data_IF_949097398281
#
_entry.id   IF_949097398281
#
_cell.length_a   1.000
_cell.length_b   1.000
_cell.length_c   1.000
_cell.angle_alpha   90.00
_cell.angle_beta   90.00
_cell.angle_gamma   90.00
#
_symmetry.space_group_name_H-M   'P 1'
#
loop_
_entity.id
_entity.type
_entity.pdbx_description
1 polymer ?
#
# COMPACT_ATOMS: atom_id res chain seq x y z
N UNK A 1 -11.67 4.67 5.45
CA UNK A 1 -12.53 3.54 4.89
C UNK A 1 -12.89 2.41 5.28
N UNK A 2 -13.99 2.81 5.82
CA UNK A 2 -14.53 1.58 6.61
C UNK A 2 -15.74 1.04 5.61
N UNK A 3 -15.77 -0.39 5.92
CA UNK A 3 -16.08 -1.66 5.07
C UNK A 3 -15.92 -1.78 3.63
N UNK A 4 -14.58 -1.75 2.88
CA UNK A 4 -14.55 -1.79 1.50
C UNK A 4 -13.72 -3.09 1.81
N UNK A 5 -13.76 -3.98 0.96
CA UNK A 5 -13.16 -5.37 0.88
C UNK A 5 -12.17 -5.50 0.04
N UNK A 6 -11.11 -6.21 0.53
CA UNK A 6 -9.70 -6.26 -0.13
C UNK A 6 -9.78 -6.40 -1.85
N UNK A 7 -11.05 -7.34 -1.78
CA UNK A 7 -10.60 -7.76 -3.29
C UNK A 7 -11.33 -6.64 -4.20
N UNK A 8 -12.30 -6.06 -3.54
CA UNK A 8 -12.63 -4.52 -4.23
C UNK A 8 -11.33 -3.18 -4.48
N UNK A 9 -10.65 -3.32 -3.44
CA UNK A 9 -9.52 -2.50 -3.31
C UNK A 9 -8.80 -2.73 -4.34
N UNK A 10 -8.63 -3.82 -4.36
CA UNK A 10 -7.42 -4.34 -5.84
C UNK A 10 -8.21 -4.70 -6.94
N UNK A 11 -9.40 -4.41 -7.37
CA UNK A 11 -10.49 -4.86 -8.42
C UNK A 11 -9.82 -3.94 -9.45
N UNK A 12 -9.93 -4.22 -10.99
CA UNK A 12 -9.35 -3.09 -11.84
C UNK A 12 -10.52 -2.15 -12.38
N UNK A 13 -11.42 -2.35 -11.72
CA UNK A 13 -12.73 -1.60 -11.47
C UNK A 13 -12.40 -0.48 -10.58
N UNK A 14 -11.74 -0.89 -9.39
CA UNK A 14 -11.16 0.45 -8.41
C UNK A 14 -10.54 1.79 -9.13
N UNK A 15 -9.49 1.23 -10.10
CA UNK A 15 -9.14 2.12 -10.77
C UNK A 15 -9.89 3.10 -11.64
N UNK A 16 -10.34 2.46 -12.99
CA UNK A 16 -11.18 2.68 -13.45
C UNK A 16 -12.27 3.84 -13.27
N UNK A 17 -12.81 3.10 -12.20
CA UNK A 17 -14.60 3.73 -11.83
C UNK A 17 -14.46 4.92 -10.36
N UNK A 18 -13.08 4.52 -9.96
CA UNK A 18 -12.75 5.85 -8.70
C UNK A 18 -11.54 6.73 -9.23
N UNK A 19 -10.49 6.31 -9.63
CA UNK A 19 -9.06 7.13 -9.50
C UNK A 19 -8.81 7.45 -11.50
N UNK A 20 -9.17 6.97 -11.87
CA UNK A 20 -8.73 7.44 -13.34
C UNK A 20 -9.17 9.35 -13.59
N UNK A 21 -10.61 9.52 -12.82
CA UNK A 21 -10.80 10.85 -12.82
C UNK A 21 -10.18 12.09 -12.19
N UNK A 22 -8.67 11.68 -11.53
CA UNK A 22 -8.10 12.08 -10.88
C UNK A 22 -6.98 12.52 -11.82
N UNK A 23 -6.29 11.62 -12.59
CA UNK A 23 -5.53 11.57 -13.74
C UNK A 23 -5.65 12.42 -15.04
N UNK A 24 -6.40 13.14 -15.10
CA UNK A 24 -6.90 14.10 -16.35
C UNK A 24 -7.25 13.45 -17.62
N UNK A 25 -7.76 12.18 -17.51
CA UNK A 25 -7.87 11.12 -18.50
C UNK A 25 -6.26 10.85 -19.10
N UNK A 26 -5.36 11.36 -18.71
CA UNK A 26 -4.32 10.42 -19.45
C UNK A 26 -4.25 9.21 -19.22
N UNK A 27 -3.35 8.63 -20.40
CA UNK A 27 -3.27 7.13 -20.25
C UNK A 27 -2.66 6.25 -18.98
N UNK A 28 -2.54 5.70 -18.13
CA UNK A 28 -0.96 5.13 -17.13
C UNK A 28 -0.16 4.86 -18.39
N UNK A 29 1.23 5.44 -17.11
CA UNK A 29 2.38 4.31 -17.82
C UNK A 29 2.17 2.61 -18.30
N UNK A 30 2.62 2.11 -19.52
CA UNK A 30 2.21 0.58 -19.26
C UNK A 30 2.17 -0.14 -18.29
N UNK A 31 3.53 -0.11 -17.68
CA UNK A 31 3.46 -0.96 -16.88
C UNK A 31 2.83 -0.83 -15.77
N UNK A 32 2.34 0.49 -14.88
CA UNK A 32 1.52 0.53 -14.19
C UNK A 32 0.43 0.44 -14.16
N UNK A 33 -0.44 0.34 -15.56
CA UNK A 33 -1.43 -0.32 -16.33
C UNK A 33 -1.54 -1.50 -15.99
N UNK A 34 -0.49 -2.38 -16.25
CA UNK A 34 -0.45 -3.80 -16.06
C UNK A 34 -0.85 -4.17 -14.54
N UNK A 35 0.33 -3.47 -13.41
CA UNK A 35 -0.07 -3.83 -12.22
C UNK A 35 -1.38 -3.38 -11.65
N UNK A 36 -1.77 -1.89 -12.16
CA UNK A 36 -3.69 -1.95 -12.24
C UNK A 36 -4.56 -2.96 -12.60
N UNK A 37 -4.53 -3.77 -13.71
CA UNK A 37 -5.13 -4.96 -14.41
C UNK A 37 -4.81 -6.30 -13.45
N UNK A 38 -3.74 -6.44 -12.09
CA UNK A 38 -3.33 -7.41 -10.97
C UNK A 38 -2.24 -8.62 -11.80
N UNK A 39 -1.29 -7.28 -12.72
CA UNK A 39 -0.13 -8.41 -12.56
C UNK A 39 0.22 -9.01 -11.40
N UNK A 40 0.15 -8.56 -9.93
CA UNK A 40 1.05 -8.39 -8.76
C UNK A 40 -0.18 -9.64 -8.23
N UNK A 41 -1.24 -10.65 -8.52
CA UNK A 41 -2.02 -11.61 -8.47
C UNK A 41 -2.04 -13.10 -9.00
N UNK A 42 -0.73 -13.48 -8.14
CA UNK A 42 0.82 -14.75 -8.65
C UNK A 42 0.98 -15.68 -7.63
N UNK A 43 -0.11 -16.59 -6.50
CA UNK A 43 0.36 -17.23 -5.99
C UNK A 43 1.48 -17.54 -5.47
N UNK A 44 2.70 -17.91 -6.55
CA UNK A 44 3.62 -18.15 -5.86
C UNK A 44 5.05 -16.89 -5.84
N UNK A 45 4.57 -15.69 -5.57
CA UNK A 45 5.58 -14.64 -5.50
C UNK A 45 6.36 -14.57 -6.19
N UNK A 46 7.99 -14.81 -5.53
CA UNK A 46 8.91 -14.53 -5.88
C UNK A 46 9.60 -16.19 -6.64
N UNK A 47 8.87 -17.31 -6.91
CA UNK A 47 8.89 -18.43 -7.86
C UNK A 47 7.90 -18.04 -8.81
N UNK A 48 7.38 -16.67 -9.23
CA UNK A 48 6.37 -16.44 -10.24
C UNK A 48 6.65 -15.09 -10.99
N UNK A 49 8.11 -14.95 -10.01
CA UNK A 49 8.93 -13.72 -11.08
C UNK A 49 8.24 -12.36 -10.26
N UNK A 50 7.72 -12.19 -8.96
CA UNK A 50 7.63 -11.00 -8.21
C UNK A 50 8.43 -11.06 -7.50
N UNK A 51 9.10 -9.65 -7.52
CA UNK A 51 10.29 -9.29 -7.45
C UNK A 51 10.01 -7.60 -6.78
N UNK A 52 10.52 -7.13 -5.43
CA UNK A 52 10.75 -5.48 -5.16
C UNK A 52 12.56 -5.18 -5.38
N UNK A 53 12.68 -5.18 -6.52
CA UNK A 53 13.80 -4.75 -6.91
C UNK A 53 14.38 -3.23 -6.83
N UNK A 54 15.42 -2.77 -7.14
CA UNK A 54 15.17 -1.07 -7.16
C UNK A 54 14.56 -0.15 -8.56
N UNK A 55 13.50 -0.60 -8.88
CA UNK A 55 12.51 -0.21 -9.95
C UNK A 55 11.20 -0.10 -9.43
N UNK A 56 10.96 1.53 -9.16
CA UNK A 56 9.60 1.28 -8.44
C UNK A 56 8.49 0.90 -8.70
N UNK A 57 8.21 0.60 -10.29
CA UNK A 57 6.91 -0.57 -10.50
C UNK A 57 7.34 -1.77 -9.88
N UNK A 58 8.26 -2.52 -9.81
CA UNK A 58 8.30 -3.53 -9.30
C UNK A 58 8.01 -3.63 -7.83
N UNK A 59 8.79 -2.06 -7.24
CA UNK A 59 8.11 -2.09 -5.13
C UNK A 59 6.84 -2.44 -5.56
N UNK A 60 6.13 -1.64 -6.56
CA UNK A 60 4.96 -1.24 -6.08
C UNK A 60 4.12 -2.42 -6.18
N UNK A 61 4.48 -3.65 -7.35
CA UNK A 61 4.09 -4.84 -7.46
C UNK A 61 3.84 -5.89 -6.73
N UNK A 62 5.28 -5.99 -5.74
CA UNK A 62 5.71 -6.50 -4.53
C UNK A 62 5.04 -6.31 -3.38
N UNK A 63 4.74 -4.58 -3.33
CA UNK A 63 3.81 -4.75 -2.12
C UNK A 63 2.45 -4.98 -2.11
N UNK A 64 1.96 -4.91 -3.63
CA UNK A 64 0.45 -5.09 -4.30
C UNK A 64 0.32 -6.66 -3.61
N UNK A 65 1.57 -7.37 -4.07
CA UNK A 65 1.30 -8.62 -4.46
C UNK A 65 1.23 -9.38 -2.57
N UNK A 66 2.54 -8.69 -1.67
CA UNK A 66 2.40 -8.98 -0.10
C UNK A 66 1.06 -8.62 0.72
N UNK A 67 -0.15 -7.20 0.12
CA UNK A 67 -1.34 -7.19 0.86
C UNK A 67 -2.45 -8.14 -0.12
N UNK A 68 -2.27 -8.07 -1.26
CA UNK A 68 -3.44 -9.23 -1.56
C UNK A 68 -3.15 -10.90 -1.01
N UNK A 69 -2.43 -11.24 -1.23
CA UNK A 69 -0.94 -12.48 -0.44
C UNK A 69 -2.14 -13.17 1.16
N UNK A 70 -2.13 -11.64 1.85
CA UNK A 70 -1.85 -11.66 3.43
C UNK A 70 -3.29 -11.69 3.84
N UNK A 71 -3.39 -11.61 5.33
CA UNK A 71 -4.84 -11.26 6.22
C UNK A 71 -4.36 -10.41 7.34
N UNK A 72 -3.00 -10.59 7.12
CA UNK A 72 -2.76 -9.13 8.55
C UNK A 72 -1.69 -8.02 8.20
N UNK A 73 -1.46 -6.92 8.67
CA UNK A 73 -0.60 -6.34 8.03
C UNK A 73 0.84 -6.95 9.20
N UNK A 74 0.99 -7.83 10.06
CA UNK A 74 2.09 -8.21 10.10
C UNK A 74 2.34 -9.44 9.12
N UNK A 75 1.60 -10.46 8.68
CA UNK A 75 1.51 -11.74 7.35
C UNK A 75 2.65 -10.65 6.39
N UNK A 76 1.99 -9.57 6.15
CA UNK A 76 2.07 -9.10 4.58
C UNK A 76 3.25 -8.36 4.62
N UNK A 77 3.96 -7.51 5.73
CA UNK A 77 5.18 -7.08 6.19
C UNK A 77 6.15 -7.98 5.78
N UNK A 78 5.92 -9.07 6.34
CA UNK A 78 6.90 -9.97 6.32
C UNK A 78 7.17 -10.49 4.68
N UNK A 79 6.15 -10.51 4.43
CA UNK A 79 6.11 -11.27 3.11
C UNK A 79 6.86 -10.17 2.60
N UNK A 80 6.19 -8.52 2.27
CA UNK A 80 7.30 -7.81 1.34
C UNK A 80 8.19 -7.80 1.78
N UNK A 81 9.10 -8.12 3.22
CA UNK A 81 10.92 -7.84 3.13
C UNK A 81 11.25 -8.91 2.49
N UNK A 82 10.71 -10.41 3.04
CA UNK A 82 11.39 -11.67 2.41
C UNK A 82 11.11 -11.52 0.67
N UNK A 83 10.68 -10.43 -0.18
CA UNK A 83 10.96 -10.51 -1.57
C UNK A 83 12.16 -10.56 -1.77
N UNK A 84 13.26 -9.75 -1.24
CA UNK A 84 14.30 -9.46 -1.14
C UNK A 84 14.94 -8.08 -1.97
N UNK A 85 15.96 -7.84 -2.35
CA UNK A 85 16.90 -6.71 -3.03
C UNK A 85 16.41 -5.82 -2.49
N UNK A 86 14.84 -4.71 -2.90
CA UNK A 86 15.25 -3.65 -2.24
C UNK A 86 14.06 -3.66 -1.26
N UNK A 87 14.01 -4.28 -0.32
CA UNK A 87 13.09 -4.68 0.82
C UNK A 87 12.65 -3.17 1.66
N UNK A 88 12.98 -2.09 1.17
CA UNK A 88 12.89 -0.73 2.69
C UNK A 88 11.95 -0.17 2.00
N UNK A 89 12.20 -0.34 0.43
CA UNK A 89 11.14 0.72 -0.46
C UNK A 89 9.85 -0.12 -0.33
N UNK A 90 9.81 -1.46 -0.52
CA UNK A 90 8.58 -2.41 -0.85
C UNK A 90 8.06 -2.34 0.48
N UNK A 91 8.44 -2.32 1.24
CA UNK A 91 7.85 -2.63 2.65
C UNK A 91 7.81 -1.07 3.50
N UNK A 92 7.77 -0.28 2.64
CA UNK A 92 7.61 1.43 2.77
C UNK A 92 6.05 1.35 1.97
N UNK A 93 6.29 0.85 0.98
CA UNK A 93 5.01 1.14 0.32
C UNK A 93 3.52 0.13 0.79
N UNK A 94 4.33 -1.04 0.78
CA UNK A 94 3.03 -1.98 2.09
C UNK A 94 2.61 -1.00 2.82
N UNK A 95 3.24 -1.08 3.77
CA UNK A 95 3.52 -0.10 5.03
C UNK A 95 2.04 0.95 5.46
N UNK A 96 2.53 1.56 3.71
CA UNK A 96 1.51 3.07 3.90
C UNK A 96 -0.40 2.28 3.55
N UNK A 97 -0.18 1.34 2.79
CA UNK A 97 -1.33 1.02 2.02
C UNK A 97 -1.74 -0.29 3.17
N UNK A 98 -1.31 -0.91 3.35
CA UNK A 98 -1.61 -1.95 4.79
C UNK A 98 -2.08 -0.81 6.12
N UNK A 99 -1.36 -0.42 6.49
CA UNK A 99 -1.72 0.50 7.68
C UNK A 99 -2.67 1.24 7.52
N UNK A 100 -3.30 2.08 6.24
CA UNK A 100 -4.33 2.50 5.93
C UNK A 100 -5.48 1.49 6.29
N UNK A 101 -5.37 0.35 5.69
CA UNK A 101 -6.32 -0.23 5.89
C UNK A 101 -6.72 -1.28 6.83
N UNK A 102 -5.79 -1.93 7.73
CA UNK A 102 -5.64 -2.77 8.56
C UNK A 102 -5.96 -1.75 9.92
N UNK A 103 -5.50 -0.04 10.03
CA UNK A 103 -5.56 0.91 11.01
C UNK A 103 -4.71 0.71 12.25
N UNK A 104 -3.92 1.86 12.44
CA UNK A 104 -3.24 1.95 13.19
C UNK A 104 -2.79 0.92 14.68
N UNK A 105 -4.15 0.94 15.29
CA UNK A 105 -4.28 -0.12 16.38
C UNK A 105 -4.35 -1.65 16.00
N UNK A 106 -4.40 -2.19 15.04
CA UNK A 106 -4.10 -3.50 14.78
C UNK A 106 -2.44 -3.91 14.19
N UNK A 107 -1.59 -2.73 14.11
CA UNK A 107 -0.41 -2.77 14.33
C UNK A 107 0.43 -3.46 15.28
N UNK A 108 1.44 -4.36 15.21
CA UNK A 108 1.77 -4.97 16.25
C UNK A 108 2.60 -3.87 17.21
N UNK A 109 2.22 -3.56 18.17
CA UNK A 109 3.30 -2.86 19.27
C UNK A 109 4.32 -2.80 19.48
N UNK A 110 5.11 -3.73 19.32
CA UNK A 110 6.30 -4.06 20.01
C UNK A 110 7.25 -3.19 18.87
N UNK A 111 6.49 -3.45 17.41
CA UNK A 111 7.51 -2.68 16.28
C UNK A 111 7.05 -1.46 16.36
N UNK A 112 5.83 -0.91 16.64
CA UNK A 112 5.99 0.51 16.37
C UNK A 112 6.26 1.08 17.93
N UNK A 113 6.41 0.82 19.61
CA UNK A 113 7.35 0.95 20.23
C UNK A 113 8.90 1.50 20.13
N UNK A 114 9.06 0.42 18.93
CA UNK A 114 11.04 0.29 18.17
C UNK A 114 10.80 1.35 17.21
N UNK A 115 9.71 1.82 16.77
CA UNK A 115 10.11 3.17 15.54
C UNK A 115 10.69 4.68 16.27
N UNK A 116 12.11 4.92 15.46
CA UNK A 116 12.70 5.90 15.49
C UNK A 116 11.59 7.27 15.42
N UNK A 117 11.71 8.21 16.30
CA UNK A 117 10.95 9.45 16.37
C UNK A 117 9.44 9.27 16.14
N UNK A 118 9.07 7.79 17.23
CA UNK A 118 7.53 7.26 17.00
C UNK A 118 6.64 9.35 17.13
N UNK A 119 7.35 9.46 18.21
CA UNK A 119 6.21 10.44 18.76
C UNK A 119 6.11 11.75 17.70
N UNK A 120 7.07 12.31 17.05
CA UNK A 120 7.46 13.37 15.96
C UNK A 120 6.15 12.90 14.60
N UNK A 121 6.64 11.34 14.48
CA UNK A 121 5.47 11.07 13.29
C UNK A 121 4.09 11.11 13.60
N UNK A 122 3.72 10.72 14.98
CA UNK A 122 2.30 10.61 15.22
C UNK A 122 1.82 12.21 15.60
N UNK A 123 2.88 12.91 15.79
CA UNK A 123 2.08 14.47 15.97
C UNK A 123 1.63 14.98 14.45
N UNK A 124 2.54 14.33 13.71
CA UNK A 124 3.00 15.24 12.30
C UNK A 124 1.85 14.59 11.64
N UNK A 125 1.29 12.95 11.66
CA UNK A 125 -0.03 12.41 11.30
C UNK A 125 -1.11 13.16 11.59
N UNK A 126 -1.35 13.04 12.93
CA UNK A 126 -2.64 14.19 13.80
C UNK A 126 -2.69 15.70 13.08
N UNK A 127 -1.67 16.61 13.19
CA UNK A 127 -1.55 17.35 12.46
C UNK A 127 -2.27 17.82 10.76
N UNK A 128 -1.48 16.78 9.88
CA UNK A 128 -1.95 16.20 8.63
C UNK A 128 -3.79 16.03 8.31
N UNK A 129 -3.97 15.18 9.37
CA UNK A 129 -5.41 14.65 9.23
C UNK A 129 -6.42 15.81 9.81
N UNK A 130 -5.95 16.86 11.24
CA UNK A 130 -6.88 17.93 11.29
C UNK A 130 -7.00 18.56 10.27
N UNK A 131 -5.81 19.15 9.72
CA UNK A 131 -5.64 20.24 8.41
C UNK A 131 -7.03 19.97 7.37
N UNK A 132 -6.75 18.14 6.47
CA UNK A 132 -7.45 17.69 6.23
C UNK A 132 -8.65 17.67 5.85
N UNK A 133 -9.45 17.34 7.37
CA UNK A 133 -10.72 17.41 7.79
C UNK A 133 -11.26 18.85 7.73
N UNK A 134 -10.74 20.21 8.73
CA UNK A 134 -10.76 21.56 7.88
C UNK A 134 -11.08 21.58 6.61
N UNK A 135 -10.14 21.22 5.70
CA UNK A 135 -10.38 21.72 4.13
C UNK A 135 -11.68 20.95 3.36
N UNK A 136 -12.08 19.79 4.19
CA UNK A 136 -13.39 19.07 3.71
C UNK A 136 -14.69 20.34 3.92
N UNK A 137 -14.19 20.61 5.49
CA UNK A 137 -16.05 21.30 6.21
C UNK A 137 -15.83 22.60 5.55
N UNK A 138 -14.67 23.06 5.02
CA UNK A 138 -14.81 24.90 4.47
C UNK A 138 -15.78 24.63 3.00
N UNK A 139 -15.78 23.55 2.67
CA UNK A 139 -16.12 23.51 0.87
C UNK A 139 -17.90 22.79 0.95
#
# INVERSE_FOLDING_TARGET
MHNTDKDQLLSEEFYLCKIKKWFTNDPLEPEIENVAKGSFKKEKGYAAGIRGIGYVVNSLEAALWAFWSTQSFEEGVLAAVNLGDDTDTTAAIYGQLAGAYYGYDKLPQGWINSVYSKRFIECLCKWIAYEGNQSCSNN
#
